data_IF_613690064767
#
_entry.id   IF_613690064767
#
_cell.length_a   1.000
_cell.length_b   1.000
_cell.length_c   1.000
_cell.angle_alpha   90.00
_cell.angle_beta   90.00
_cell.angle_gamma   90.00
#
_symmetry.space_group_name_H-M   'P 1'
#
loop_
_entity.id
_entity.type
_entity.pdbx_description
1 polymer ?
#
# COMPACT_ATOMS: atom_id res chain seq x y z
N UNK A 1 -8.12 19.90 -39.69
CA UNK A 1 -7.60 18.20 -39.63
C UNK A 1 -7.67 17.54 -38.40
N UNK A 2 -8.00 17.94 -37.45
CA UNK A 2 -8.35 17.23 -36.12
C UNK A 2 -9.84 17.88 -35.78
N UNK A 3 -10.46 18.68 -35.99
CA UNK A 3 -11.62 18.91 -36.14
C UNK A 3 -12.56 18.17 -37.12
N UNK A 4 -12.14 18.39 -38.25
CA UNK A 4 -12.98 17.39 -39.03
C UNK A 4 -13.53 16.08 -38.76
N UNK A 5 -11.99 15.19 -38.14
CA UNK A 5 -12.40 14.00 -37.67
C UNK A 5 -13.74 13.70 -36.61
N UNK A 6 -13.15 14.90 -35.70
CA UNK A 6 -14.29 14.61 -34.43
C UNK A 6 -15.86 14.73 -35.21
N UNK A 7 -16.48 15.51 -35.82
CA UNK A 7 -17.06 15.82 -36.42
C UNK A 7 -18.02 14.88 -37.22
N UNK A 8 -17.20 14.39 -38.16
CA UNK A 8 -17.63 13.43 -38.48
C UNK A 8 -17.88 11.73 -37.61
N UNK A 9 -17.06 11.74 -36.43
CA UNK A 9 -17.39 10.57 -35.81
C UNK A 9 -18.77 10.89 -34.93
N UNK A 10 -18.59 12.39 -34.44
CA UNK A 10 -20.47 12.53 -34.05
C UNK A 10 -20.94 12.28 -35.08
N UNK A 11 -21.24 12.38 -36.31
CA UNK A 11 -22.12 12.36 -37.29
C UNK A 11 -22.37 11.03 -37.21
N UNK A 12 -21.81 10.45 -37.55
CA UNK A 12 -21.82 8.71 -37.41
C UNK A 12 -22.12 8.30 -36.07
N UNK A 13 -22.05 8.66 -35.14
CA UNK A 13 -22.27 7.46 -33.78
C UNK A 13 -23.66 8.27 -33.49
N UNK A 14 -24.26 9.61 -33.60
CA UNK A 14 -26.10 9.84 -33.83
C UNK A 14 -26.60 9.41 -34.92
N UNK A 15 -25.94 8.74 -36.21
CA UNK A 15 -26.71 8.19 -37.10
C UNK A 15 -26.74 6.72 -36.86
N UNK A 16 -25.88 5.73 -35.61
CA UNK A 16 -26.02 4.61 -35.85
C UNK A 16 -25.42 4.37 -33.99
N UNK A 17 -26.36 4.85 -33.56
CA UNK A 17 -25.94 4.44 -31.99
C UNK A 17 -25.77 3.26 -31.64
N UNK A 18 -26.80 2.47 -31.68
CA UNK A 18 -26.49 0.75 -31.72
C UNK A 18 -25.43 -0.42 -32.27
N UNK A 19 -24.65 0.38 -32.95
CA UNK A 19 -23.51 -0.22 -33.78
C UNK A 19 -22.01 -0.28 -32.87
N UNK A 20 -21.82 -1.68 -32.96
CA UNK A 20 -20.49 -1.66 -32.04
C UNK A 20 -19.15 -0.73 -32.68
N UNK A 21 -18.49 -0.35 -32.16
CA UNK A 21 -17.45 0.39 -32.48
C UNK A 21 -16.43 0.20 -33.41
N UNK A 22 -16.13 -0.92 -33.85
CA UNK A 22 -15.32 -1.75 -34.87
C UNK A 22 -15.82 -1.59 -36.34
N UNK A 23 -17.43 -2.01 -36.42
CA UNK A 23 -17.96 -2.28 -37.61
C UNK A 23 -18.26 -0.85 -38.17
N UNK A 24 -18.45 0.38 -37.49
CA UNK A 24 -18.70 1.58 -37.62
C UNK A 24 -17.60 1.55 -37.84
N UNK A 25 -16.16 2.00 -37.14
CA UNK A 25 -15.11 2.64 -37.86
C UNK A 25 -14.94 2.01 -38.68
N UNK A 26 -15.24 0.19 -39.25
CA UNK A 26 -14.37 0.22 -40.86
C UNK A 26 -15.65 1.22 -41.83
N UNK A 27 -17.26 1.50 -41.71
CA UNK A 27 -17.90 2.39 -42.41
C UNK A 27 -17.38 3.72 -42.71
N UNK A 28 -16.79 4.29 -41.52
CA UNK A 28 -16.43 5.96 -41.28
C UNK A 28 -14.95 5.96 -42.13
N UNK A 29 -14.19 4.77 -42.35
CA UNK A 29 -12.98 4.62 -42.88
C UNK A 29 -13.45 4.33 -44.34
N UNK A 30 -14.09 3.57 -44.66
CA UNK A 30 -14.27 3.66 -46.02
C UNK A 30 -15.20 4.47 -46.99
N UNK A 31 -16.05 5.07 -46.16
CA UNK A 31 -16.43 6.64 -46.08
C UNK A 31 -15.94 7.57 -46.45
N UNK A 32 -14.54 7.65 -45.75
CA UNK A 32 -13.75 9.11 -45.33
C UNK A 32 -12.48 8.69 -45.55
N UNK A 33 -11.97 7.98 -46.85
CA UNK A 33 -10.13 7.72 -46.71
C UNK A 33 -9.82 8.61 -46.41
N UNK A 34 -9.63 9.97 -46.97
CA UNK A 34 -8.77 11.07 -47.12
C UNK A 34 -8.55 11.57 -45.35
N UNK A 35 -9.57 11.42 -44.51
CA UNK A 35 -9.50 12.01 -43.42
C UNK A 35 -9.11 10.85 -42.30
N UNK A 36 -9.29 9.40 -42.72
CA UNK A 36 -9.01 8.29 -42.01
C UNK A 36 -8.33 7.53 -42.89
N UNK A 37 -7.33 7.51 -42.53
CA UNK A 37 -6.26 6.77 -42.86
C UNK A 37 -6.17 5.53 -42.66
N UNK A 38 -6.55 4.85 -41.55
CA UNK A 38 -6.92 3.64 -40.78
C UNK A 38 -8.19 3.57 -40.35
N UNK A 39 -8.77 1.97 -40.32
CA UNK A 39 -9.59 1.72 -39.44
C UNK A 39 -9.63 2.49 -38.16
N UNK A 40 -8.38 2.08 -37.53
CA UNK A 40 -7.72 2.23 -35.96
C UNK A 40 -8.32 3.24 -35.84
N UNK A 41 -7.61 4.77 -36.37
CA UNK A 41 -8.08 6.47 -36.42
C UNK A 41 -9.29 6.21 -36.02
N UNK A 42 -9.81 5.78 -37.34
CA UNK A 42 -11.54 6.02 -37.00
C UNK A 42 -11.76 5.51 -35.81
N UNK A 43 -11.56 4.53 -35.51
CA UNK A 43 -11.96 3.97 -34.01
C UNK A 43 -11.72 4.19 -33.12
N UNK A 44 -10.44 4.89 -33.09
CA UNK A 44 -9.95 6.19 -31.75
C UNK A 44 -11.28 7.12 -31.76
N UNK A 45 -11.42 8.07 -32.95
CA UNK A 45 -11.91 9.10 -32.87
C UNK A 45 -13.36 8.92 -32.43
N UNK A 46 -14.51 7.61 -32.83
CA UNK A 46 -15.17 7.43 -32.43
C UNK A 46 -15.45 6.82 -30.86
N UNK A 47 -14.70 5.93 -30.52
CA UNK A 47 -14.19 5.97 -28.97
C UNK A 47 -14.58 7.47 -28.42
N UNK A 48 -13.57 8.21 -28.82
CA UNK A 48 -13.57 9.63 -28.38
C UNK A 48 -14.70 10.21 -28.07
N UNK A 49 -15.59 10.18 -29.03
CA UNK A 49 -16.44 11.04 -29.31
C UNK A 49 -18.01 9.97 -28.51
N UNK A 50 -17.51 8.84 -28.24
CA UNK A 50 -18.53 7.88 -27.38
C UNK A 50 -18.24 7.76 -26.12
N UNK A 51 -17.06 8.73 -25.42
CA UNK A 51 -16.67 8.56 -23.86
C UNK A 51 -16.03 7.10 -24.07
N UNK A 52 -15.71 6.41 -24.76
CA UNK A 52 -14.81 4.88 -24.50
C UNK A 52 -13.51 5.11 -24.56
N UNK A 53 -12.69 6.35 -24.31
CA UNK A 53 -11.36 6.51 -24.19
C UNK A 53 -10.66 5.69 -22.81
N UNK A 54 -9.95 5.08 -22.98
CA UNK A 54 -9.34 4.08 -21.90
C UNK A 54 -8.66 5.59 -21.21
N UNK A 55 -8.72 5.21 -19.98
CA UNK A 55 -7.98 6.41 -18.79
C UNK A 55 -8.43 7.61 -18.99
N UNK A 56 -10.02 7.85 -19.35
CA UNK A 56 -10.40 9.29 -19.00
C UNK A 56 -11.21 9.03 -17.30
N UNK A 57 -10.17 9.16 -16.74
CA UNK A 57 -10.48 9.63 -14.90
C UNK A 57 -11.73 9.54 -14.90
N UNK A 58 -12.24 8.58 -13.94
CA UNK A 58 -14.12 8.57 -13.68
C UNK A 58 -14.14 9.77 -12.71
N UNK A 59 -14.19 11.06 -12.99
CA UNK A 59 -14.81 11.57 -12.09
C UNK A 59 -15.79 11.21 -11.26
N UNK A 60 -16.92 10.31 -11.18
CA UNK A 60 -17.82 9.69 -10.87
C UNK A 60 -17.19 9.04 -9.60
N UNK A 61 -16.32 8.65 -9.34
CA UNK A 61 -16.08 7.59 -8.37
C UNK A 61 -15.98 8.34 -7.17
N UNK A 62 -16.24 9.47 -6.98
CA UNK A 62 -15.98 10.16 -5.89
C UNK A 62 -17.74 10.37 -5.24
N UNK A 63 -18.93 9.92 -5.64
CA UNK A 63 -20.14 10.07 -5.39
C UNK A 63 -20.77 8.34 -5.37
N UNK A 64 -19.82 7.69 -5.13
CA UNK A 64 -20.73 6.25 -4.80
C UNK A 64 -20.83 6.16 -3.43
N UNK A 65 -21.87 6.17 -2.60
CA UNK A 65 -22.20 6.29 -1.55
C UNK A 65 -21.18 5.32 -0.83
N UNK A 66 -20.39 4.99 0.06
CA UNK A 66 -19.58 3.94 0.98
C UNK A 66 -20.82 2.85 0.73
N UNK A 67 -20.45 1.56 0.64
CA UNK A 67 -21.39 0.31 1.20
C UNK A 67 -20.74 -0.03 2.70
N UNK A 68 -22.18 1.00 3.19
CA UNK A 68 -22.32 0.66 5.25
C UNK A 68 -22.49 -0.53 5.04
N UNK A 69 -22.11 -1.19 5.33
CA UNK A 69 -22.27 -2.81 5.96
C UNK A 69 -22.38 -2.55 7.39
N UNK A 70 -23.82 -2.43 7.73
CA UNK A 70 -24.29 -2.10 8.99
C UNK A 70 -24.20 -3.25 10.40
N UNK A 71 -23.06 -4.06 9.97
CA UNK A 71 -23.12 -5.60 10.25
C UNK A 71 -21.83 -6.22 11.15
N UNK A 72 -20.86 -4.93 11.84
CA UNK A 72 -19.64 -5.25 12.43
C UNK A 72 -20.20 -6.04 13.92
N UNK A 73 -20.26 -6.62 14.57
CA UNK A 73 -20.03 -7.51 15.50
C UNK A 73 -18.48 -7.32 15.79
N UNK A 74 -17.82 -7.63 14.73
CA UNK A 74 -16.17 -7.71 15.25
C UNK A 74 -15.41 -6.19 15.76
N UNK A 75 -15.63 -5.73 16.77
CA UNK A 75 -14.35 -4.74 17.21
C UNK A 75 -13.03 -5.17 17.09
N UNK A 76 -12.05 -4.76 16.46
CA UNK A 76 -10.65 -5.15 16.31
C UNK A 76 -10.11 -4.57 17.49
N UNK A 77 -8.94 -4.79 17.65
CA UNK A 77 -8.05 -4.71 19.50
C UNK A 77 -9.01 -3.55 20.26
N UNK A 78 -8.42 -4.35 21.31
CA UNK A 78 -9.16 -3.06 22.66
C UNK A 78 -8.47 -2.75 23.70
N UNK A 79 -7.28 -3.38 23.75
CA UNK A 79 -6.03 -2.96 25.23
C UNK A 79 -4.92 -3.52 24.45
N UNK A 80 -4.18 -2.39 24.64
CA UNK A 80 -2.42 -2.53 24.40
C UNK A 80 -2.28 -3.25 25.35
N UNK A 81 -1.18 -4.36 25.14
CA UNK A 81 -0.57 -5.25 26.04
C UNK A 81 0.62 -4.64 26.17
N UNK A 82 1.29 -4.22 27.47
CA UNK A 82 2.60 -3.99 28.25
C UNK A 82 3.73 -4.95 27.34
N UNK A 83 4.45 -4.59 26.40
CA UNK A 83 5.44 -5.23 25.75
C UNK A 83 6.88 -4.27 25.55
N UNK A 84 7.88 -5.10 25.74
CA UNK A 84 9.28 -4.81 25.75
C UNK A 84 9.42 -4.13 23.62
N UNK A 85 8.65 -5.03 22.94
CA UNK A 85 8.73 -4.61 21.58
C UNK A 85 8.55 -3.09 20.98
N UNK A 86 9.40 -2.83 20.19
CA UNK A 86 9.34 -1.65 19.74
C UNK A 86 8.92 -1.48 18.42
N UNK A 87 7.86 -1.28 18.27
CA UNK A 87 6.97 -1.36 16.98
C UNK A 87 7.01 0.07 16.26
N UNK A 88 7.28 0.32 15.42
CA UNK A 88 7.43 1.36 14.19
C UNK A 88 6.63 1.80 13.29
N UNK A 89 5.50 2.22 13.14
CA UNK A 89 4.76 2.35 12.12
C UNK A 89 5.40 3.63 11.32
N UNK A 90 5.77 3.40 9.77
CA UNK A 90 6.52 4.87 9.16
C UNK A 90 5.93 4.43 8.04
N UNK A 91 6.14 5.70 7.10
CA UNK A 91 5.73 6.13 5.42
C UNK A 91 6.79 7.66 5.27
N UNK A 92 6.69 7.28 3.66
CA UNK A 92 8.15 8.46 3.46
C UNK A 92 6.94 9.25 1.84
N UNK A 93 7.29 10.40 1.78
CA UNK A 93 7.45 10.80 0.35
C UNK A 93 8.86 11.44 -0.45
N UNK A 94 8.61 11.09 -1.52
CA UNK A 94 9.72 11.28 -2.17
C UNK A 94 9.67 12.20 -3.19
N UNK A 95 10.65 12.76 -3.93
CA UNK A 95 10.72 13.85 -5.10
C UNK A 95 10.38 12.41 -6.59
N UNK A 96 9.75 13.00 -7.32
CA UNK A 96 10.00 12.32 -8.70
C UNK A 96 11.24 12.27 -9.59
N UNK A 97 11.52 11.38 -10.30
CA UNK A 97 12.81 11.51 -10.93
C UNK A 97 12.50 12.74 -12.40
N UNK A 98 13.58 13.53 -12.53
CA UNK A 98 13.30 14.70 -13.65
C UNK A 98 13.89 14.14 -14.63
N UNK A 99 13.99 13.43 -15.71
CA UNK A 99 14.49 12.98 -16.90
C UNK A 99 13.93 13.98 -18.35
N UNK A 100 15.08 13.89 -18.96
CA UNK A 100 14.36 14.32 -20.97
C UNK A 100 14.02 12.83 -21.67
N UNK A 101 12.64 13.24 -22.12
CA UNK A 101 12.20 12.17 -22.90
C UNK A 101 11.39 13.02 -24.17
N UNK A 102 12.16 11.78 -25.26
CA UNK A 102 11.77 12.09 -26.55
C UNK A 102 10.12 12.07 -26.96
N UNK A 103 9.44 11.48 -26.16
CA UNK A 103 7.74 10.79 -26.50
C UNK A 103 7.14 10.91 -24.98
N UNK A 104 5.79 10.56 -25.03
CA UNK A 104 4.83 10.65 -23.17
C UNK A 104 4.68 8.97 -23.35
N UNK A 105 4.68 8.49 -24.55
CA UNK A 105 4.57 6.93 -24.37
C UNK A 105 5.50 5.78 -24.42
N UNK A 106 5.51 4.79 -24.03
CA UNK A 106 6.59 3.53 -24.03
C UNK A 106 8.44 4.25 -23.93
N UNK A 107 8.46 4.83 -23.37
CA UNK A 107 9.77 5.17 -22.60
C UNK A 107 10.34 4.24 -21.85
N UNK A 108 11.47 3.78 -22.27
CA UNK A 108 12.57 3.27 -21.37
C UNK A 108 13.76 4.64 -21.48
N UNK A 109 13.91 4.97 -20.17
CA UNK A 109 14.69 6.21 -19.86
C UNK A 109 15.60 5.75 -19.21
N UNK A 110 16.95 6.11 -20.21
CA UNK A 110 18.56 5.73 -19.92
C UNK A 110 18.79 6.97 -18.67
N UNK A 111 19.82 6.25 -18.06
CA UNK A 111 20.50 6.74 -16.61
C UNK A 111 20.78 8.38 -17.07
N UNK A 112 21.78 8.77 -18.39
CA UNK A 112 22.19 9.62 -19.28
C UNK A 112 20.85 10.78 -19.18
N UNK A 113 19.50 10.74 -19.19
CA UNK A 113 18.78 11.08 -19.35
C UNK A 113 18.03 11.67 -18.20
N UNK A 114 18.33 11.35 -17.11
CA UNK A 114 18.30 12.09 -15.67
C UNK A 114 18.98 13.68 -15.69
N UNK A 115 17.91 14.27 -15.30
CA UNK A 115 18.22 15.82 -14.98
C UNK A 115 18.33 15.73 -13.43
N UNK A 116 17.49 15.19 -13.08
CA UNK A 116 17.75 14.94 -11.54
C UNK A 116 17.19 13.96 -11.25
N UNK A 117 17.80 13.22 -9.57
CA UNK A 117 17.38 11.66 -9.30
C UNK A 117 16.15 11.68 -7.74
N UNK A 118 16.01 10.90 -7.48
CA UNK A 118 14.15 11.50 -6.25
C UNK A 118 15.63 11.82 -4.89
N UNK A 119 14.96 12.28 -4.49
CA UNK A 119 15.31 12.59 -2.59
C UNK A 119 14.34 12.10 -2.07
N UNK A 120 14.44 12.07 -0.48
CA UNK A 120 13.44 12.23 0.72
C UNK A 120 12.61 13.55 0.45
N UNK A 121 11.65 13.87 0.40
CA UNK A 121 11.23 15.22 0.71
C UNK A 121 10.28 15.09 2.01
N UNK A 122 9.74 13.84 2.20
CA UNK A 122 9.05 14.05 4.02
C UNK A 122 9.39 12.40 4.65
N UNK A 123 9.32 12.40 5.51
CA UNK A 123 9.05 11.16 6.67
C UNK A 123 8.01 11.18 7.62
N UNK A 124 7.57 10.12 8.01
CA UNK A 124 6.89 10.22 9.02
C UNK A 124 6.43 9.28 9.71
N UNK A 125 6.47 8.91 11.36
CA UNK A 125 7.09 7.50 12.00
C UNK A 125 6.05 7.81 13.56
N UNK A 126 6.04 6.93 13.88
CA UNK A 126 4.88 6.68 15.27
C UNK A 126 5.58 5.26 15.66
N UNK A 127 5.69 5.43 17.25
CA UNK A 127 5.35 3.61 18.18
C UNK A 127 3.80 3.83 18.04
N UNK A 128 3.79 2.45 17.70
CA UNK A 128 2.53 1.87 17.96
C UNK A 128 1.76 2.06 19.38
N UNK A 129 0.67 2.27 19.65
CA UNK A 129 -0.22 3.15 20.53
C UNK A 129 0.43 4.18 21.14
N UNK A 130 1.27 5.10 20.73
CA UNK A 130 1.76 6.40 21.12
C UNK A 130 1.36 7.11 20.21
N UNK A 131 0.82 8.46 20.65
CA UNK A 131 0.11 9.47 20.31
C UNK A 131 1.00 10.35 19.08
N UNK A 132 1.88 10.37 19.75
CA UNK A 132 3.59 11.30 19.41
C UNK A 132 3.73 10.65 18.20
N UNK A 133 3.46 11.64 16.83
CA UNK A 133 4.23 11.11 15.20
C UNK A 133 5.37 12.46 15.35
N UNK A 134 6.55 11.17 14.97
CA UNK A 134 7.87 11.97 14.56
C UNK A 134 8.02 12.31 13.15
N UNK A 135 8.21 12.98 12.81
CA UNK A 135 8.45 13.58 11.18
C UNK A 135 9.61 14.45 11.01
N UNK A 136 9.51 14.04 9.77
CA UNK A 136 10.92 14.81 9.18
C UNK A 136 10.63 15.70 7.89
N UNK A 137 10.62 17.05 7.27
CA UNK A 137 10.23 17.23 5.85
C UNK A 137 12.06 18.10 5.81
N UNK A 138 12.19 18.26 4.48
CA UNK A 138 13.56 19.24 3.35
C UNK A 138 12.64 20.44 3.84
N UNK A 139 14.12 21.39 3.92
CA UNK A 139 13.37 23.18 3.96
C UNK A 139 13.10 23.35 2.57
N UNK A 140 12.97 24.92 2.42
CA UNK A 140 12.52 25.06 1.00
C UNK A 140 14.21 25.41 0.44
N UNK A 141 14.87 25.84 0.90
CA UNK A 141 16.58 25.47 0.38
C UNK A 141 17.17 24.28 0.05
N UNK A 142 17.42 23.32 0.96
CA UNK A 142 17.34 21.77 1.12
C UNK A 142 16.34 21.17 -0.11
N UNK A 143 15.18 21.36 -0.23
CA UNK A 143 14.36 21.18 -1.46
C UNK A 143 15.04 21.23 -2.49
N UNK A 144 15.42 22.62 -3.02
CA UNK A 144 16.12 23.29 -4.08
C UNK A 144 17.19 22.65 -4.24
N UNK A 145 18.12 22.56 -3.23
CA UNK A 145 19.39 21.57 -3.99
C UNK A 145 19.21 20.24 -3.42
N UNK A 146 18.13 19.73 -3.07
CA UNK A 146 17.54 18.22 -3.42
C UNK A 146 18.56 17.73 -2.20
N UNK A 147 18.98 17.58 -0.92
CA UNK A 147 19.66 17.65 -0.21
C UNK A 147 18.54 16.99 1.30
N UNK A 148 18.26 16.03 1.36
CA UNK A 148 17.48 15.58 2.45
C UNK A 148 18.87 14.69 3.49
N UNK A 149 19.46 15.10 3.98
CA UNK A 149 21.03 14.56 4.51
C UNK A 149 20.50 14.89 6.06
N UNK A 150 20.04 16.12 6.67
CA UNK A 150 19.61 16.37 7.66
C UNK A 150 18.48 15.96 8.51
N UNK A 151 17.28 15.29 7.30
CA UNK A 151 16.30 15.16 8.21
C UNK A 151 16.63 13.53 8.09
N UNK A 152 16.90 12.64 7.03
CA UNK A 152 17.12 11.19 7.06
C UNK A 152 17.73 10.78 8.73
N UNK A 153 18.76 11.41 9.00
CA UNK A 153 18.98 10.66 10.14
C UNK A 153 17.89 10.23 11.55
N UNK A 154 17.24 11.57 11.00
CA UNK A 154 15.93 11.55 12.16
C UNK A 154 15.52 10.20 12.01
N UNK A 155 15.38 9.78 10.92
CA UNK A 155 14.38 8.36 10.66
C UNK A 155 14.82 6.94 10.97
N UNK A 156 16.40 6.83 10.46
CA UNK A 156 17.14 6.25 10.62
C UNK A 156 17.69 5.57 11.79
N UNK A 157 17.66 6.97 13.26
CA UNK A 157 17.96 7.03 14.63
C UNK A 157 16.49 5.94 14.83
N UNK A 158 15.03 6.31 14.61
CA UNK A 158 14.11 5.51 14.92
C UNK A 158 14.02 3.56 14.59
N UNK A 159 14.21 3.72 12.86
CA UNK A 159 13.72 2.71 12.55
C UNK A 159 15.37 1.66 12.99
N UNK A 160 16.45 2.27 13.44
CA UNK A 160 17.51 1.69 14.33
C UNK A 160 17.18 1.23 15.70
N UNK A 161 16.02 1.26 16.24
CA UNK A 161 15.71 1.16 17.25
C UNK A 161 14.69 0.49 17.46
N UNK A 162 14.34 0.28 15.95
CA UNK A 162 12.65 -0.54 15.67
C UNK A 162 13.05 -2.19 16.21
N UNK A 163 11.92 -3.11 16.76
CA UNK A 163 12.29 -4.57 16.45
C UNK A 163 11.03 -4.92 15.65
N UNK A 164 9.96 -4.36 15.28
CA UNK A 164 9.23 -4.57 14.26
C UNK A 164 8.99 -3.27 13.65
N UNK A 165 9.09 -3.28 12.09
CA UNK A 165 8.60 -1.77 10.97
C UNK A 165 7.75 -2.44 10.55
N UNK A 166 6.35 -1.29 10.56
CA UNK A 166 5.14 -1.34 9.68
C UNK A 166 5.03 -0.24 8.88
N UNK A 167 4.84 -0.87 7.49
CA UNK A 167 4.65 -0.10 6.25
C UNK A 167 3.29 -0.34 5.07
N UNK A 168 3.14 0.47 4.02
CA UNK A 168 2.05 -0.32 3.59
C UNK A 168 2.91 -0.24 2.52
N UNK A 169 2.92 -0.55 1.51
CA UNK A 169 4.19 -1.26 0.38
C UNK A 169 5.74 -1.19 0.58
N UNK A 170 5.84 -1.21 1.95
CA UNK A 170 7.37 -1.01 2.47
C UNK A 170 8.44 -1.81 2.23
N UNK A 171 8.29 -3.19 1.86
CA UNK A 171 9.23 -3.71 1.31
C UNK A 171 9.90 -3.69 0.20
N UNK A 172 9.14 -2.77 -0.97
CA UNK A 172 9.30 -2.67 -2.25
C UNK A 172 9.26 -1.28 -2.49
N UNK A 173 9.15 -0.15 -1.53
CA UNK A 173 8.75 0.97 -1.38
C UNK A 173 9.54 2.09 -0.16
N UNK A 174 9.23 1.89 0.56
CA UNK A 174 9.77 2.67 2.07
C UNK A 174 11.49 2.07 1.66
N UNK A 175 11.23 0.95 2.36
CA UNK A 175 12.75 0.21 3.14
C UNK A 175 13.91 0.29 2.06
N UNK A 176 13.70 0.05 1.10
CA UNK A 176 14.60 0.11 -0.23
C UNK A 176 15.28 1.49 0.23
N UNK A 177 14.34 2.20 -0.45
CA UNK A 177 14.17 4.05 -0.53
C UNK A 177 15.46 4.20 0.85
N UNK A 178 14.78 4.04 1.85
CA UNK A 178 15.56 4.46 3.02
C UNK A 178 16.84 3.62 3.12
N UNK A 179 16.97 2.58 2.94
CA UNK A 179 18.62 1.78 2.58
C UNK A 179 19.40 2.94 1.92
N UNK A 180 18.82 3.35 0.79
CA UNK A 180 19.33 3.79 -0.36
C UNK A 180 19.71 5.24 0.10
N UNK A 181 19.27 6.04 0.65
CA UNK A 181 19.00 7.44 1.90
C UNK A 181 20.12 7.46 2.61
N UNK A 182 20.06 6.06 3.74
CA UNK A 182 21.15 5.78 4.28
C UNK A 182 22.57 6.31 3.60
N UNK A 183 22.70 5.03 3.38
CA UNK A 183 23.79 4.72 2.47
C UNK A 183 24.25 5.84 1.56
N UNK A 184 23.39 6.56 0.96
CA UNK A 184 24.12 7.93 0.17
C UNK A 184 24.55 9.04 1.27
N UNK A 185 24.19 9.20 2.51
CA UNK A 185 24.71 9.92 3.25
C UNK A 185 25.07 9.15 4.75
N UNK A 186 26.08 8.35 4.40
CA UNK A 186 26.73 7.81 5.34
C UNK A 186 26.99 6.86 6.65
N UNK A 187 25.33 7.10 6.62
CA UNK A 187 24.43 6.49 7.72
C UNK A 187 25.01 4.62 7.83
N UNK A 188 25.16 4.23 8.65
CA UNK A 188 25.26 2.41 8.86
C UNK A 188 24.07 1.54 9.01
N UNK A 189 24.00 0.66 8.38
CA UNK A 189 22.86 -0.25 8.14
C UNK A 189 22.06 -0.20 9.78
N UNK A 190 20.68 0.33 9.80
CA UNK A 190 20.27 0.00 11.18
C UNK A 190 20.09 -1.56 11.57
N UNK A 191 19.89 -1.61 13.03
CA UNK A 191 19.89 -2.35 13.75
C UNK A 191 18.86 -3.54 12.99
N UNK A 192 19.22 -4.63 13.44
CA UNK A 192 18.10 -6.37 12.56
C UNK A 192 17.04 -5.77 13.20
N UNK A 193 15.61 -5.68 12.15
CA UNK A 193 13.98 -5.53 12.55
C UNK A 193 13.13 -6.59 11.62
N UNK A 194 12.35 -7.18 11.72
CA UNK A 194 11.37 -7.30 11.10
C UNK A 194 10.54 -6.69 10.50
N UNK A 195 9.78 -6.94 9.50
CA UNK A 195 8.98 -6.29 8.79
C UNK A 195 7.63 -6.48 8.81
N UNK A 196 6.32 -5.58 8.73
CA UNK A 196 4.68 -6.11 8.76
C UNK A 196 4.63 -5.15 7.15
N UNK A 197 4.58 -5.23 5.75
CA UNK A 197 3.96 -4.84 4.76
C UNK A 197 2.34 -4.80 4.63
N UNK A 198 1.84 -4.12 4.84
CA UNK A 198 0.14 -4.32 5.15
C UNK A 198 -0.26 -4.32 3.76
N UNK A 199 0.37 -3.96 2.59
CA UNK A 199 -0.15 -4.11 1.44
C UNK A 199 -0.04 -5.51 0.89
N UNK A 200 1.13 -6.35 1.29
CA UNK A 200 1.53 -7.71 0.76
C UNK A 200 0.69 -8.83 1.33
N UNK A 201 0.40 -8.47 2.86
CA UNK A 201 -0.94 -9.22 3.29
C UNK A 201 -2.44 -9.15 3.26
N UNK A 202 -2.70 -7.81 2.47
CA UNK A 202 -4.77 -7.26 2.38
C UNK A 202 -4.53 -8.25 1.08
N UNK A 203 -3.36 -8.01 0.15
CA UNK A 203 -3.21 -8.94 -1.37
C UNK A 203 -3.39 -9.99 -0.83
N UNK A 204 -2.86 -10.92 -0.21
CA UNK A 204 -2.62 -12.34 -0.04
C UNK A 204 -3.91 -12.69 0.74
N UNK A 205 -4.94 -11.79 1.38
CA UNK A 205 -5.78 -12.50 2.88
C UNK A 205 -6.93 -11.94 2.19
N UNK A 206 -7.09 -10.96 1.08
CA UNK A 206 -8.24 -10.44 0.92
C UNK A 206 -8.72 -10.53 -0.78
N UNK A 207 -10.15 -10.24 -1.20
CA UNK A 207 -10.16 -9.79 -2.33
C UNK A 207 -10.88 -8.63 -2.46
N UNK A 208 -9.90 -7.68 -2.02
CA UNK A 208 -10.92 -6.10 -2.39
C UNK A 208 -10.02 -5.71 -3.92
N UNK A 209 -11.27 -5.07 -4.37
CA UNK A 209 -11.34 -4.40 -5.66
C UNK A 209 -10.26 -3.28 -5.61
N UNK A 210 -9.17 -2.73 -4.55
CA UNK A 210 -8.17 -2.09 -4.78
C UNK A 210 -7.51 -1.94 -3.15
N UNK A 211 -6.08 -2.38 -3.22
CA UNK A 211 -5.48 -2.92 -2.44
C UNK A 211 -4.55 -1.36 -1.97
N UNK A 212 -5.36 -0.01 -2.26
CA UNK A 212 -4.67 1.05 -1.77
C UNK A 212 -5.15 1.10 -0.30
N UNK A 213 -4.31 1.81 0.56
CA UNK A 213 -4.54 2.30 2.00
C UNK A 213 -6.21 2.87 1.76
N UNK A 214 -6.16 4.18 1.56
CA UNK A 214 -7.26 4.79 1.29
C UNK A 214 -8.52 3.98 0.56
N UNK A 215 -8.82 3.12 0.01
CA UNK A 215 -9.66 2.09 -0.50
C UNK A 215 -10.24 0.98 0.59
N UNK A 216 -9.15 0.62 0.99
CA UNK A 216 -9.98 -0.56 2.03
C UNK A 216 -9.86 0.33 3.34
N UNK A 217 -9.31 1.28 3.77
CA UNK A 217 -9.69 2.49 4.45
C UNK A 217 -11.41 2.51 4.65
N UNK A 218 -11.99 3.08 3.45
CA UNK A 218 -13.23 3.85 3.36
C UNK A 218 -14.17 1.99 3.16
N UNK A 219 -13.62 0.72 2.90
CA UNK A 219 -14.36 -0.14 2.50
C UNK A 219 -14.31 -0.46 4.32
N UNK A 220 -13.57 -0.25 4.90
CA UNK A 220 -13.25 -0.95 6.39
C UNK A 220 -13.85 0.26 7.24
N UNK A 221 -14.69 0.74 7.00
CA UNK A 221 -15.01 2.33 7.72
C UNK A 221 -13.85 2.91 8.75
N UNK A 222 -12.50 3.62 8.20
CA UNK A 222 -11.94 4.13 9.11
C UNK A 222 -11.60 5.36 8.58
N UNK A 223 -11.01 5.95 9.27
CA UNK A 223 -10.20 7.74 8.82
C UNK A 223 -9.86 7.21 7.18
N UNK A 224 -9.87 8.33 6.56
CA UNK A 224 -9.33 8.09 5.48
C UNK A 224 -8.14 9.26 5.05
N UNK A 225 -7.59 9.21 3.73
CA UNK A 225 -6.50 10.36 3.69
C UNK A 225 -7.23 11.22 3.38
N UNK A 226 -5.86 12.56 3.59
CA UNK A 226 -6.46 14.07 3.35
C UNK A 226 -5.92 13.69 1.65
N UNK A 227 -6.84 14.30 1.12
CA UNK A 227 -7.14 14.45 -0.19
C UNK A 227 -6.03 16.04 -0.74
N UNK A 228 -5.22 15.55 -1.90
CA UNK A 228 -4.24 16.30 -2.03
C UNK A 228 -4.47 16.64 -3.26
N UNK A 229 -3.56 17.54 -4.14
CA UNK A 229 -3.65 18.01 -5.81
C UNK A 229 -2.84 16.95 -6.68
N UNK A 230 -2.29 16.26 -6.21
CA UNK A 230 -1.46 14.92 -6.88
C UNK A 230 0.05 15.79 -7.07
N UNK A 231 0.31 15.22 -8.43
CA UNK A 231 1.69 15.67 -8.91
C UNK A 231 2.20 17.22 -8.51
N UNK A 232 1.26 18.32 -9.31
CA UNK A 232 1.13 19.66 -8.86
C UNK A 232 1.94 19.98 -7.23
N UNK A 233 1.47 19.29 -6.25
CA UNK A 233 2.00 19.46 -5.04
C UNK A 233 3.62 18.99 -4.77
N UNK A 234 3.97 18.06 -5.44
CA UNK A 234 5.32 17.51 -5.66
C UNK A 234 5.84 19.14 -6.35
N UNK A 235 5.93 19.09 -7.35
CA UNK A 235 6.34 19.83 -8.54
C UNK A 235 6.13 21.25 -7.16
N UNK A 236 5.77 21.62 -6.68
CA UNK A 236 5.38 22.88 -5.66
C UNK A 236 7.04 22.92 -4.65
N UNK A 237 6.39 21.40 -3.84
CA UNK A 237 7.76 21.19 -3.08
C UNK A 237 9.15 20.85 -3.74
N UNK A 238 9.23 20.38 -4.67
CA UNK A 238 10.63 20.55 -5.69
C UNK A 238 11.05 22.07 -5.71
N UNK A 239 10.24 23.04 -6.14
CA UNK A 239 10.81 24.67 -6.18
C UNK A 239 10.83 25.26 -5.13
N UNK A 240 10.53 24.59 -3.49
CA UNK A 240 11.12 24.82 -2.43
C UNK A 240 9.44 26.18 -1.80
N UNK A 241 8.29 25.64 -2.49
CA UNK A 241 7.42 26.39 -1.55
C UNK A 241 7.08 25.50 -0.35
N UNK A 242 7.15 26.68 0.38
CA UNK A 242 7.19 26.12 1.82
C UNK A 242 5.52 25.72 2.34
N UNK A 243 4.79 26.20 1.60
CA UNK A 243 3.48 25.74 2.20
C UNK A 243 2.88 24.58 1.75
N UNK A 244 3.37 24.04 0.20
CA UNK A 244 3.39 22.59 -0.16
C UNK A 244 4.36 21.79 0.59
N UNK A 245 5.95 21.88 1.17
CA UNK A 245 6.19 21.61 2.05
C UNK A 245 5.21 21.22 3.17
N UNK A 246 4.60 21.88 4.08
CA UNK A 246 4.35 22.04 5.00
C UNK A 246 2.73 20.68 4.83
N UNK A 247 2.01 21.02 3.62
CA UNK A 247 1.09 20.53 3.27
C UNK A 247 1.24 18.58 3.16
N UNK A 248 2.64 18.80 2.66
CA UNK A 248 3.29 17.32 2.15
C UNK A 248 3.58 16.59 3.51
N UNK A 249 3.79 17.27 4.60
CA UNK A 249 4.29 17.07 5.80
C UNK A 249 3.23 16.53 6.28
N UNK A 250 1.96 17.26 6.58
CA UNK A 250 0.54 16.75 7.22
C UNK A 250 -0.04 15.78 6.59
N UNK A 251 0.11 15.47 5.89
CA UNK A 251 -0.25 14.51 4.40
C UNK A 251 0.28 13.03 4.81
N UNK A 252 1.52 13.14 4.93
CA UNK A 252 2.24 11.89 5.30
C UNK A 252 2.46 11.40 6.23
N UNK A 253 1.85 12.96 7.87
CA UNK A 253 1.38 12.49 9.67
C UNK A 253 -0.06 11.77 9.24
N UNK A 254 -0.55 12.09 8.50
CA UNK A 254 -1.84 11.72 8.25
C UNK A 254 -2.00 9.85 7.92
N UNK A 255 -1.07 9.98 7.10
CA UNK A 255 -1.01 8.16 6.54
C UNK A 255 -0.18 7.01 7.32
N UNK A 256 0.48 8.01 8.40
CA UNK A 256 1.01 6.86 9.29
C UNK A 256 -0.50 6.77 10.25
N UNK A 257 -0.94 7.69 10.81
CA UNK A 257 -2.12 7.49 11.66
C UNK A 257 -3.35 6.42 10.82
N UNK A 258 -3.28 6.65 10.07
CA UNK A 258 -4.35 5.90 8.90
C UNK A 258 -3.79 4.62 8.70
N UNK A 259 -2.72 4.20 8.67
CA UNK A 259 -2.12 2.71 8.65
C UNK A 259 -1.78 1.88 10.05
N UNK A 260 -1.94 2.74 10.77
CA UNK A 260 -2.01 2.38 12.73
C UNK A 260 -3.49 1.74 12.46
N UNK A 261 -4.55 1.98 12.42
CA UNK A 261 -5.42 1.77 12.22
C UNK A 261 -5.82 1.06 11.22
N UNK A 262 -5.33 0.86 9.99
CA UNK A 262 -5.37 -0.32 8.91
C UNK A 262 -4.75 -1.74 9.45
N UNK A 263 -3.73 -1.62 10.08
CA UNK A 263 -2.66 -2.43 10.53
C UNK A 263 -3.84 -3.36 12.03
N UNK A 264 -3.93 -2.57 13.23
CA UNK A 264 -4.86 -3.17 14.16
C UNK A 264 -6.05 -3.38 13.57
N UNK A 265 -6.83 -3.10 12.46
CA UNK A 265 -8.14 -3.99 11.82
C UNK A 265 -7.21 -5.01 11.11
N UNK A 266 -6.68 -5.25 10.49
CA UNK A 266 -6.21 -6.37 9.91
C UNK A 266 -5.28 -7.29 11.18
N UNK A 267 -4.63 -7.23 11.39
CA UNK A 267 -3.54 -7.87 12.41
C UNK A 267 -3.96 -9.44 12.39
N UNK A 268 -5.23 -9.64 13.13
CA UNK A 268 -5.49 -10.98 13.18
C UNK A 268 -5.54 -11.84 12.17
N UNK A 269 -5.08 -10.93 10.81
CA UNK A 269 -5.38 -12.20 9.30
C UNK A 269 -3.94 -12.03 8.90
N UNK A 270 -2.82 -11.19 9.78
CA UNK A 270 -1.48 -11.37 9.39
C UNK A 270 -0.33 -12.72 9.26
N UNK A 271 -0.21 -13.83 8.61
CA UNK A 271 0.51 -14.83 8.68
C UNK A 271 1.69 -15.00 7.53
N UNK A 272 2.89 -14.96 8.02
CA UNK A 272 3.10 -15.46 9.34
C UNK A 272 3.30 -13.48 10.34
N UNK A 273 3.14 -13.60 11.05
CA UNK A 273 2.92 -12.17 12.22
C UNK A 273 4.41 -12.44 13.18
N UNK A 274 5.06 -11.23 13.32
CA UNK A 274 6.09 -11.17 14.37
C UNK A 274 5.83 -11.79 15.54
N UNK A 275 5.97 -12.49 16.20
CA UNK A 275 5.84 -13.30 17.60
C UNK A 275 6.07 -11.97 18.94
N UNK A 276 5.11 -11.14 18.85
CA UNK A 276 4.97 -10.40 19.84
C UNK A 276 5.11 -11.41 20.85
N UNK A 277 4.86 -12.40 21.45
CA UNK A 277 4.75 -12.74 23.05
C UNK A 277 6.47 -13.17 23.39
N UNK A 278 7.34 -13.25 22.35
CA UNK A 278 8.58 -13.32 22.44
C UNK A 278 9.24 -12.20 22.85
N UNK A 279 8.53 -10.80 23.04
CA UNK A 279 8.82 -9.56 23.69
C UNK A 279 8.23 -9.47 25.34
N UNK A 280 7.90 -10.30 26.10
CA UNK A 280 7.35 -10.42 26.68
C UNK A 280 8.16 -11.67 27.95
N UNK A 281 8.65 -11.18 28.82
CA UNK A 281 9.37 -11.75 29.48
C UNK A 281 8.31 -12.39 30.70
N UNK A 282 7.74 -13.48 30.82
CA UNK A 282 7.08 -14.31 31.43
C UNK A 282 6.83 -15.77 30.84
N UNK A 283 6.11 -16.43 31.82
CA UNK A 283 6.09 -18.12 31.32
C UNK A 283 4.52 -18.39 30.93
N UNK A 284 3.42 -17.53 30.58
CA UNK A 284 2.60 -17.49 30.50
C UNK A 284 2.07 -18.04 28.81
N UNK A 285 1.53 -18.80 28.34
CA UNK A 285 1.09 -18.84 26.54
C UNK A 285 0.91 -17.60 26.17
N UNK A 286 1.13 -16.94 25.28
CA UNK A 286 1.14 -15.49 24.69
C UNK A 286 0.44 -15.41 23.19
N UNK A 287 -0.35 -14.64 23.02
CA UNK A 287 -0.70 -14.42 21.35
C UNK A 287 0.31 -14.21 20.67
N UNK A 288 0.85 -14.66 19.60
CA UNK A 288 2.02 -14.38 18.49
C UNK A 288 1.45 -12.71 18.12
N UNK A 289 0.65 -12.37 17.53
CA UNK A 289 -0.12 -11.15 17.17
C UNK A 289 -0.02 -9.91 18.29
N UNK A 290 -0.13 -10.12 19.31
CA UNK A 290 -0.87 -9.30 20.10
C UNK A 290 0.42 -9.27 21.21
N UNK A 291 0.39 -10.27 22.09
CA UNK A 291 1.16 -10.91 23.30
C UNK A 291 0.08 -11.08 23.98
N UNK A 292 -1.25 -10.36 24.20
CA UNK A 292 -2.19 -11.09 25.20
C UNK A 292 -1.88 -12.38 25.84
N UNK A 293 -2.16 -12.47 26.88
CA UNK A 293 -2.30 -14.18 27.28
C UNK A 293 -3.86 -14.39 27.78
N UNK A 294 -5.12 -13.54 27.21
CA UNK A 294 -6.52 -13.91 27.19
C UNK A 294 -6.80 -14.67 26.13
N UNK A 295 -6.19 -16.28 26.09
CA UNK A 295 -6.36 -17.26 25.05
C UNK A 295 -7.58 -18.31 25.58
N UNK A 296 -8.78 -18.03 24.42
CA UNK A 296 -9.63 -19.16 24.24
C UNK A 296 -9.50 -20.45 23.58
N UNK A 297 -9.80 -21.72 24.29
CA UNK A 297 -9.60 -22.83 23.33
C UNK A 297 -10.63 -22.97 22.58
N UNK A 298 -10.56 -23.00 21.23
CA UNK A 298 -11.83 -23.15 20.46
C UNK A 298 -12.23 -24.76 19.88
N UNK A 299 -11.76 -25.65 21.01
CA UNK A 299 -12.29 -26.81 20.64
C UNK A 299 -11.47 -27.54 19.25
N UNK A 300 -11.51 -26.91 18.38
CA UNK A 300 -11.02 -27.55 17.20
C UNK A 300 -9.22 -28.33 17.27
N UNK A 301 -9.09 -29.03 16.28
CA UNK A 301 -7.88 -29.57 16.41
C UNK A 301 -7.77 -28.83 14.71
N UNK A 302 -5.69 -28.42 14.95
CA UNK A 302 -5.35 -28.32 13.70
C UNK A 302 -4.42 -29.78 13.20
N UNK A 303 -4.49 -30.25 12.16
CA UNK A 303 -3.98 -31.36 11.91
C UNK A 303 -3.23 -31.00 10.76
N UNK A 304 -1.24 -31.46 10.94
CA UNK A 304 -0.49 -31.15 9.77
C UNK A 304 -0.18 -32.72 9.47
N UNK A 305 0.67 -32.57 8.70
CA UNK A 305 1.52 -34.04 7.85
C UNK A 305 1.69 -35.00 8.70
N UNK A 306 2.32 -34.33 10.14
CA UNK A 306 3.40 -35.00 11.35
C UNK A 306 2.59 -35.07 12.84
N UNK A 307 1.42 -34.48 13.00
CA UNK A 307 0.92 -33.91 14.43
C UNK A 307 -0.33 -33.55 14.27
N UNK A 308 -0.97 -33.17 15.40
CA UNK A 308 -2.44 -32.47 15.82
C UNK A 308 -2.05 -31.56 16.88
N UNK A 309 -2.83 -30.44 16.73
CA UNK A 309 -2.27 -29.22 18.03
C UNK A 309 -3.81 -28.75 18.31
N UNK A 310 -4.20 -28.23 19.53
CA UNK A 310 -4.74 -27.27 19.91
C UNK A 310 -5.29 -25.80 19.06
N UNK A 311 -6.33 -25.75 18.95
CA UNK A 311 -6.28 -24.49 18.14
C UNK A 311 -7.12 -22.96 19.56
N UNK A 312 -6.74 -21.91 19.36
CA UNK A 312 -6.99 -20.78 20.07
C UNK A 312 -7.29 -19.64 19.16
N UNK A 313 -8.32 -18.81 19.96
CA UNK A 313 -8.44 -17.30 19.74
C UNK A 313 -7.92 -16.34 20.83
N UNK A 314 -7.12 -15.61 20.20
CA UNK A 314 -7.02 -14.20 21.33
C UNK A 314 -8.58 -13.65 21.35
N UNK A 315 -9.01 -13.33 22.81
CA UNK A 315 -9.61 -12.31 22.98
C UNK A 315 -9.36 -11.04 22.89
N UNK A 316 -8.48 -10.17 22.78
CA UNK A 316 -7.68 -8.94 22.72
C UNK A 316 -8.24 -8.68 21.56
N UNK A 317 -7.25 -9.27 20.28
CA UNK A 317 -6.94 -9.32 18.89
C UNK A 317 -7.65 -10.28 17.67
N UNK A 318 -8.62 -11.60 18.70
CA UNK A 318 -9.09 -11.85 17.70
C UNK A 318 -8.53 -12.80 16.78
N UNK A 319 -7.07 -12.95 16.69
CA UNK A 319 -6.12 -13.37 15.80
C UNK A 319 -6.20 -15.09 16.21
N UNK A 320 -6.13 -16.06 15.38
CA UNK A 320 -6.33 -17.66 15.77
C UNK A 320 -5.02 -18.05 15.50
N UNK A 321 -4.69 -18.90 16.09
CA UNK A 321 -3.38 -19.61 16.19
C UNK A 321 -3.59 -21.14 17.02
N UNK A 322 -2.46 -21.86 16.74
CA UNK A 322 -2.67 -23.13 17.25
C UNK A 322 -0.86 -23.26 18.18
N UNK A 323 -1.38 -24.12 19.37
CA UNK A 323 -0.06 -24.59 20.61
C UNK A 323 1.04 -24.97 19.46
N UNK A 324 1.93 -24.58 20.26
CA UNK A 324 3.22 -25.56 19.94
C UNK A 324 3.45 -26.82 19.74
N UNK A 325 2.89 -27.45 20.98
CA UNK A 325 3.05 -28.59 21.92
C UNK A 325 1.75 -29.38 21.06
N UNK A 326 2.08 -30.18 19.55
CA UNK A 326 1.47 -31.25 19.77
C UNK A 326 1.01 -32.64 20.35
N UNK A 327 -0.18 -32.27 19.98
CA UNK A 327 -0.71 -34.05 20.74
C UNK A 327 -0.87 -35.10 20.40
N UNK A 328 -0.19 -35.28 19.74
CA UNK A 328 0.22 -36.29 18.51
C UNK A 328 1.15 -37.27 19.85
N UNK A 329 1.33 -38.64 20.28
CA UNK A 329 2.11 -39.29 21.28
C UNK A 329 3.18 -39.76 19.76
N UNK A 330 4.34 -40.13 20.63
CA UNK A 330 5.51 -40.92 20.01
C UNK A 330 4.91 -42.35 19.07
N UNK A 331 3.91 -43.21 20.24
CA UNK A 331 3.58 -44.46 19.87
C UNK A 331 2.59 -44.01 18.48
N UNK A 332 1.41 -42.97 18.44
CA UNK A 332 0.65 -42.56 17.65
C UNK A 332 1.84 -42.50 16.35
N UNK A 333 2.47 -41.55 16.19
CA UNK A 333 3.39 -41.06 15.35
C UNK A 333 4.02 -42.04 14.63
N UNK A 334 4.53 -43.52 15.32
CA UNK A 334 5.25 -44.85 14.77
C UNK A 334 4.34 -45.36 14.06
N UNK A 335 3.04 -45.56 14.16
CA UNK A 335 1.85 -47.19 13.39
C UNK A 335 0.94 -46.00 12.77
N UNK A 336 1.06 -44.68 12.92
CA UNK A 336 -0.67 -44.10 11.87
C UNK A 336 0.04 -43.00 11.35
N UNK A 337 1.40 -42.91 10.97
CA UNK A 337 1.47 -41.39 10.27
C UNK A 337 2.82 -41.90 8.89
N UNK A 338 2.15 -42.59 7.95
CA UNK A 338 2.87 -42.90 6.34
C UNK A 338 3.06 -41.07 5.90
N UNK A 339 4.32 -41.01 5.35
CA UNK A 339 4.57 -39.38 4.33
C UNK A 339 4.53 -40.05 3.00
N UNK A 340 3.94 -39.31 2.24
CA UNK A 340 3.99 -39.20 0.81
C UNK A 340 5.40 -39.26 0.54
N UNK A 341 5.77 -39.68 -0.81
CA UNK A 341 7.58 -39.58 -1.48
C UNK A 341 7.10 -38.11 -1.89
N UNK A 342 8.35 -37.07 -1.66
CA UNK A 342 8.64 -35.67 -2.11
C UNK A 342 8.82 -36.04 -3.37
#
# INVERSE_FOLDING_TARGET
MLGDKKLISERYSKKYPDWKDLPLARKIQKENPTIFKTVETARSSLRTVRGKQGNARRKDATDQKPITHDTRSWKPFKKEVETTAKVLILDIETAPIMAYVWNIWNQDIATNQIQSDWFCLTWAAKWLFEEKVYSGSVTPKEAKEQNDSRMIKGIWELVNQADIVIAHNGNKFDMPKLNSRFIINGLMPPLPYQTIDTLLHIRKQFGFTSNKLDYVNQLLNLPRKIENEGMPLWIKCLKGDKEALDKMLEYNIGDVRILENTYLNIRAWIKPHPNMGLFILDEHERCPSCGSDDLKAEGKLYHTTANTYEVFRCSNCNSTGRKRKGNTTVTQKRHSLMSLPR
#
